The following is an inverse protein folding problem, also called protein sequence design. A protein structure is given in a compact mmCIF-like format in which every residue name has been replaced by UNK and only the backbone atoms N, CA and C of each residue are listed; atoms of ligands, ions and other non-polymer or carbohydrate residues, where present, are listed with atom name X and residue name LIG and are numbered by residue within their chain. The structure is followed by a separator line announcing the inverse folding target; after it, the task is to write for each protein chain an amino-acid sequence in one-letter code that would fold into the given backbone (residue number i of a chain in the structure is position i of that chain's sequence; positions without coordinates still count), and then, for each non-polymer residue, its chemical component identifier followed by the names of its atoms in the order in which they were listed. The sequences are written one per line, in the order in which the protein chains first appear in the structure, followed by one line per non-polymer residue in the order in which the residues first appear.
data_IF_326781945556
#
_entry.id   IF_326781945556
#
_cell.length_a   1.000
_cell.length_b   1.000
_cell.length_c   1.000
_cell.angle_alpha   90.00
_cell.angle_beta   90.00
_cell.angle_gamma   90.00
#
_symmetry.space_group_name_H-M   'P 1'
#
loop_
_entity.id
_entity.type
_entity.pdbx_description
1 polymer ?
#
# COMPACT_ATOMS: atom_id res chain seq x y z
N UNK A 1 -1.57 -3.35 -27.91
CA UNK A 1 -0.95 -3.10 -26.28
C UNK A 1 -0.19 -3.86 -25.60
N UNK A 2 1.21 -2.71 -25.74
CA UNK A 2 2.52 -3.87 -24.96
C UNK A 2 2.55 -3.39 -23.57
N UNK A 3 1.96 -4.60 -22.58
CA UNK A 3 3.05 -4.22 -21.22
C UNK A 3 3.96 -4.19 -20.90
N UNK A 4 4.70 -3.16 -20.89
CA UNK A 4 6.23 -2.93 -20.34
C UNK A 4 7.04 -2.28 -19.02
N UNK A 5 5.63 -1.96 -18.12
CA UNK A 5 6.08 -1.72 -16.83
C UNK A 5 4.67 -2.42 -16.17
N UNK A 6 4.62 -3.09 -15.11
CA UNK A 6 3.39 -3.03 -13.82
C UNK A 6 4.00 -2.44 -12.55
N UNK A 7 2.91 -1.77 -12.38
CA UNK A 7 2.60 -1.28 -10.73
C UNK A 7 1.88 -2.16 -10.18
N UNK A 8 2.33 -3.06 -8.91
CA UNK A 8 1.99 -3.51 -7.78
C UNK A 8 1.58 -2.92 -6.75
N UNK A 9 0.55 -2.51 -6.30
CA UNK A 9 0.10 -1.84 -5.07
C UNK A 9 -0.20 -2.97 -4.08
N UNK A 10 0.85 -2.85 -2.90
CA UNK A 10 0.46 -3.53 -1.75
C UNK A 10 0.25 -2.70 -0.67
N UNK A 11 -0.80 -3.19 0.20
CA UNK A 11 -0.57 -3.02 1.86
C UNK A 11 -0.55 -4.06 2.48
N UNK A 12 -0.88 -3.89 4.02
CA UNK A 12 -0.25 -4.88 4.76
C UNK A 12 -0.95 -5.87 5.58
N UNK A 13 -2.41 -6.15 4.27
CA UNK A 13 -3.30 -7.58 4.61
C UNK A 13 -2.24 -8.35 3.69
N UNK A 14 -3.02 -9.73 4.18
CA UNK A 14 -2.89 -10.78 3.26
C UNK A 14 -3.44 -11.33 1.88
N UNK A 15 -4.37 -10.12 1.89
CA UNK A 15 -5.11 -9.90 0.49
C UNK A 15 -3.99 -8.61 -0.94
N UNK A 16 -3.52 -8.21 -0.13
CA UNK A 16 -2.45 -7.45 -0.99
C UNK A 16 -1.18 -8.68 -1.49
N UNK A 17 -1.06 -9.51 -0.60
CA UNK A 17 -0.43 -10.70 -1.26
C UNK A 17 -0.73 -11.88 -2.61
N UNK A 18 -1.59 -11.93 -2.22
CA UNK A 18 -2.31 -12.72 -3.58
C UNK A 18 -2.32 -11.49 -4.78
N UNK A 19 -2.60 -10.34 -4.15
CA UNK A 19 -2.49 -9.51 -5.75
C UNK A 19 -0.95 -9.14 -6.02
N UNK A 20 0.12 -9.32 -5.11
CA UNK A 20 1.05 -9.08 -5.44
C UNK A 20 1.75 -10.30 -6.55
N UNK A 21 1.32 -11.79 -5.92
CA UNK A 21 1.18 -12.70 -6.75
C UNK A 21 1.35 -12.63 -8.58
N UNK A 22 0.26 -12.26 -8.30
CA UNK A 22 -0.42 -11.86 -9.94
C UNK A 22 -0.01 -10.92 -10.39
N UNK A 23 0.64 -9.78 -9.92
CA UNK A 23 1.27 -8.92 -9.82
C UNK A 23 2.49 -9.24 -10.93
N UNK A 24 3.34 -9.98 -10.34
CA UNK A 24 4.65 -10.48 -10.44
C UNK A 24 4.45 -11.32 -11.13
N UNK A 25 3.31 -12.85 -11.15
CA UNK A 25 3.07 -13.39 -12.59
C UNK A 25 2.95 -12.72 -13.80
N UNK A 26 2.00 -11.72 -13.78
CA UNK A 26 1.73 -10.99 -14.96
C UNK A 26 3.02 -10.21 -15.59
N UNK A 27 3.82 -9.67 -14.71
CA UNK A 27 5.66 -9.19 -15.24
C UNK A 27 6.17 -10.25 -15.97
N UNK A 28 6.29 -11.46 -15.11
CA UNK A 28 6.93 -12.02 -16.00
C UNK A 28 6.79 -12.46 -17.69
N UNK A 29 4.90 -12.96 -17.60
CA UNK A 29 4.19 -13.38 -18.56
C UNK A 29 4.63 -12.36 -19.90
N UNK A 30 4.83 -11.13 -19.78
CA UNK A 30 5.03 -10.10 -20.53
C UNK A 30 6.52 -9.38 -20.52
N UNK A 31 7.37 -10.02 -19.85
CA UNK A 31 8.54 -9.36 -19.57
C UNK A 31 8.72 -8.25 -19.31
N UNK A 32 8.20 -7.96 -18.41
CA UNK A 32 7.61 -6.33 -18.18
C UNK A 32 8.51 -6.11 -16.70
N UNK A 33 8.92 -4.77 -16.91
CA UNK A 33 9.77 -4.16 -15.83
C UNK A 33 8.85 -4.21 -14.65
N UNK A 34 8.81 -4.24 -13.09
CA UNK A 34 7.87 -4.18 -11.97
C UNK A 34 8.30 -2.87 -11.00
N UNK A 35 7.49 -2.88 -10.59
CA UNK A 35 7.32 -1.48 -9.72
C UNK A 35 6.39 -1.85 -8.01
N UNK A 36 6.89 -2.21 -7.45
CA UNK A 36 6.39 -2.73 -5.99
C UNK A 36 6.17 -1.46 -5.10
N UNK A 37 4.67 -1.06 -5.15
CA UNK A 37 4.52 0.37 -4.25
C UNK A 37 3.58 0.27 -2.54
N UNK A 38 4.07 0.18 -1.68
CA UNK A 38 3.64 0.47 -0.49
C UNK A 38 3.41 2.10 0.30
N UNK A 39 2.29 2.49 0.22
CA UNK A 39 1.77 3.75 0.97
C UNK A 39 1.88 3.29 2.71
N UNK A 40 2.43 4.38 3.01
CA UNK A 40 2.33 4.39 4.77
C UNK A 40 1.57 5.82 5.15
N UNK A 41 0.43 5.70 5.65
CA UNK A 41 -0.66 6.33 6.05
C UNK A 41 -0.25 6.81 7.57
N UNK A 42 -0.01 8.34 7.77
CA UNK A 42 0.38 9.14 8.64
C UNK A 42 -0.68 8.52 9.63
N UNK A 43 -0.53 8.02 11.07
CA UNK A 43 -0.92 8.24 12.07
C UNK A 43 -0.88 9.25 13.00
N UNK A 44 -2.27 9.76 12.57
CA UNK A 44 -2.37 11.28 13.09
C UNK A 44 -2.88 10.61 14.92
N UNK A 45 -2.19 10.89 15.82
CA UNK A 45 -2.40 10.54 16.93
C UNK A 45 -3.32 12.17 17.45
N UNK A 46 -4.54 11.86 17.87
CA UNK A 46 -4.94 12.68 18.86
C UNK A 46 -4.46 13.35 20.21
N UNK A 47 -3.96 14.31 19.80
CA UNK A 47 -3.63 15.19 20.87
C UNK A 47 -4.13 15.67 22.06
N UNK A 48 -4.24 13.96 23.06
CA UNK A 48 -4.98 14.76 23.86
C UNK A 48 -4.62 15.84 25.57
N UNK A 49 -4.77 16.70 25.02
CA UNK A 49 -4.39 17.72 26.00
C UNK A 49 -5.70 17.51 27.37
N UNK A 50 -5.11 16.46 28.03
CA UNK A 50 -5.96 16.31 29.24
C UNK A 50 -5.35 17.65 29.84
N UNK A 51 -6.05 18.77 30.09
CA UNK A 51 -6.13 19.68 31.09
C UNK A 51 -6.94 19.47 32.40
N UNK A 52 -5.97 18.15 33.19
CA UNK A 52 -6.64 18.23 34.63
C UNK A 52 -6.98 19.17 35.19
N UNK A 53 -8.69 19.65 35.19
CA UNK A 53 -8.99 20.79 35.78
C UNK A 53 -8.79 21.64 37.35
N UNK A 54 -8.36 20.09 38.31
CA UNK A 54 -7.89 20.08 39.52
C UNK A 54 -6.79 20.76 39.99
N UNK A 55 -5.29 20.11 39.38
CA UNK A 55 -4.04 20.41 39.65
C UNK A 55 -2.93 21.38 38.65
N UNK A 56 -4.11 21.79 37.72
CA UNK A 56 -3.03 22.87 36.83
C UNK A 56 -1.61 22.30 36.50
N UNK A 57 -1.15 21.30 36.46
CA UNK A 57 -0.10 20.73 35.96
C UNK A 57 -0.10 20.22 34.62
N UNK A 58 0.24 20.62 33.83
CA UNK A 58 0.71 20.05 32.49
C UNK A 58 1.24 18.31 32.54
N UNK A 59 0.03 17.27 32.95
CA UNK A 59 1.06 16.16 32.26
C UNK A 59 1.43 16.36 31.76
N UNK A 60 2.98 15.95 31.30
CA UNK A 60 3.73 15.23 30.25
C UNK A 60 3.00 13.95 29.96
N UNK A 61 2.35 13.98 28.31
CA UNK A 61 1.96 13.25 27.91
C UNK A 61 2.74 12.11 27.59
N UNK A 62 3.04 11.25 27.65
CA UNK A 62 3.96 9.77 27.48
C UNK A 62 3.46 9.53 25.71
N UNK A 63 4.23 10.58 25.32
CA UNK A 63 3.78 10.84 23.97
C UNK A 63 5.34 9.87 23.15
N UNK A 64 4.69 9.16 22.62
CA UNK A 64 5.42 8.15 21.44
C UNK A 64 5.87 9.56 20.88
N UNK A 65 7.36 9.60 20.53
CA UNK A 65 7.83 11.04 19.73
C UNK A 65 7.05 10.49 18.37
N UNK A 66 6.37 11.67 17.38
CA UNK A 66 5.91 11.35 16.53
C UNK A 66 7.00 10.78 15.71
N UNK A 67 8.06 11.20 15.58
CA UNK A 67 9.55 10.56 14.60
C UNK A 67 9.42 9.25 14.86
N UNK A 68 9.61 8.60 16.35
CA UNK A 68 9.90 7.05 16.61
C UNK A 68 8.29 6.38 15.81
N UNK A 69 7.19 6.87 16.14
CA UNK A 69 5.95 6.08 15.35
C UNK A 69 6.41 6.13 13.95
N UNK A 70 6.99 7.14 12.82
CA UNK A 70 7.22 7.37 11.65
C UNK A 70 8.12 6.11 11.04
N UNK A 71 9.37 6.21 12.07
CA UNK A 71 10.65 5.36 12.17
C UNK A 71 10.03 3.89 12.10
N UNK A 72 9.33 3.27 13.11
CA UNK A 72 8.65 2.00 13.28
C UNK A 72 8.02 1.71 11.55
N UNK A 73 6.88 2.91 11.37
CA UNK A 73 6.29 2.43 9.88
C UNK A 73 6.78 2.09 9.01
N UNK A 74 7.88 3.14 9.10
CA UNK A 74 8.82 3.10 7.71
C UNK A 74 9.65 1.90 7.62
N UNK A 75 10.02 1.11 8.64
CA UNK A 75 10.65 -0.18 9.09
C UNK A 75 9.67 -1.14 8.67
N UNK A 76 8.71 -0.97 9.31
CA UNK A 76 7.71 -1.73 8.56
C UNK A 76 6.94 -2.09 7.13
N UNK A 77 6.89 -1.17 6.79
CA UNK A 77 6.79 -0.75 4.97
C UNK A 77 7.70 -1.59 4.53
N UNK A 78 9.68 -1.21 4.71
CA UNK A 78 10.67 -1.95 4.05
C UNK A 78 10.53 -3.47 4.49
N UNK A 79 10.03 -3.83 5.48
CA UNK A 79 10.38 -4.92 5.98
C UNK A 79 9.32 -5.93 4.85
N UNK A 80 8.08 -5.68 4.71
CA UNK A 80 6.90 -5.72 4.06
C UNK A 80 7.56 -6.27 2.07
N UNK A 81 7.59 -4.88 2.01
CA UNK A 81 8.25 -4.73 0.67
C UNK A 81 9.72 -5.70 0.44
N UNK A 82 10.30 -6.19 1.37
CA UNK A 82 11.48 -6.96 0.91
C UNK A 82 11.19 -8.30 1.30
N UNK A 83 10.25 -9.03 1.78
CA UNK A 83 9.61 -10.09 2.06
C UNK A 83 8.94 -10.56 1.02
N UNK A 84 8.02 -9.42 0.32
CA UNK A 84 7.17 -9.53 -1.02
C UNK A 84 8.04 -9.73 -1.68
N UNK A 85 9.12 -9.41 -2.18
CA UNK A 85 10.16 -9.32 -3.45
C UNK A 85 10.99 -10.66 -2.92
N UNK A 86 11.11 -11.22 -2.09
CA UNK A 86 12.08 -12.48 -1.59
C UNK A 86 11.06 -13.42 -1.87
N UNK A 87 10.05 -13.49 -1.68
CA UNK A 87 8.62 -14.23 -1.33
C UNK A 87 8.01 -14.46 -3.49
N UNK A 88 8.08 -13.40 -3.85
CA UNK A 88 7.36 -13.61 -5.43
C UNK A 88 8.56 -13.19 -6.38
N UNK A 89 9.22 -12.58 -6.01
CA UNK A 89 10.44 -11.64 -7.29
C UNK A 89 11.45 -12.06 -7.02
N UNK A 90 12.54 -13.14 -6.68
CA UNK A 90 13.52 -13.36 -5.73
C UNK A 90 14.36 -13.16 -7.16
N UNK A 91 13.78 -13.82 -8.58
CA UNK A 91 14.51 -13.66 -9.63
C UNK A 91 14.31 -12.39 -10.53
N UNK A 92 13.45 -11.63 -9.76
CA UNK A 92 13.57 -10.44 -10.79
C UNK A 92 14.01 -9.26 -10.26
N UNK A 93 14.00 -7.79 -11.23
CA UNK A 93 14.90 -6.57 -10.71
C UNK A 93 13.52 -5.97 -10.03
N UNK A 94 12.97 -6.16 -8.74
CA UNK A 94 11.95 -4.95 -8.71
C UNK A 94 12.31 -3.80 -7.89
N UNK A 95 11.79 -2.30 -8.91
CA UNK A 95 11.56 -0.66 -8.40
C UNK A 95 10.96 -1.12 -6.92
N UNK A 96 11.22 -0.49 -5.54
CA UNK A 96 10.12 -0.34 -5.12
C UNK A 96 9.75 1.28 -4.28
N UNK A 97 8.61 1.63 -4.02
CA UNK A 97 8.17 2.96 -3.65
C UNK A 97 7.43 2.94 -2.66
N UNK A 98 8.59 3.44 -1.67
CA UNK A 98 7.39 3.45 -0.26
C UNK A 98 7.18 5.60 -0.11
N UNK A 99 5.85 5.75 -0.24
CA UNK A 99 4.95 6.78 -0.57
C UNK A 99 4.29 7.02 0.94
N UNK A 100 4.34 8.70 1.62
CA UNK A 100 3.41 8.55 2.70
C UNK A 100 2.44 9.64 1.87
N UNK A 101 1.20 9.27 2.52
CA UNK A 101 0.15 10.24 2.67
C UNK A 101 -1.15 9.47 2.19
N UNK A 102 -2.16 9.86 1.33
CA UNK A 102 -3.36 9.17 0.98
C UNK A 102 -2.91 7.77 -0.24
N UNK A 103 -3.05 6.65 0.36
CA UNK A 103 -2.46 5.51 -0.31
C UNK A 103 -3.36 5.39 -1.50
N UNK A 104 -4.37 5.95 -1.89
CA UNK A 104 -4.91 5.58 -3.22
C UNK A 104 -4.32 6.89 -4.55
N UNK A 105 -4.12 8.19 -3.85
CA UNK A 105 -3.42 9.04 -4.68
C UNK A 105 -1.46 8.79 -4.84
N UNK A 106 -1.20 8.13 -3.94
CA UNK A 106 0.00 7.88 -3.84
C UNK A 106 0.67 6.80 -4.80
N UNK A 107 -0.75 5.87 -5.08
CA UNK A 107 -0.69 4.66 -5.97
C UNK A 107 -0.53 5.15 -7.51
N UNK A 108 -1.53 6.23 -7.52
CA UNK A 108 -1.51 7.50 -8.72
C UNK A 108 -0.77 7.95 -9.36
N UNK A 109 0.40 8.25 -8.30
CA UNK A 109 1.74 9.20 -8.34
C UNK A 109 2.34 8.61 -8.90
N UNK A 110 2.93 7.37 -8.21
CA UNK A 110 4.12 6.17 -8.40
C UNK A 110 3.45 5.33 -10.12
N UNK A 111 1.92 5.67 -9.99
CA UNK A 111 1.93 4.96 -11.66
C UNK A 111 2.48 5.71 -12.49
N UNK A 112 1.82 7.04 -12.16
CA UNK A 112 2.69 8.37 -13.49
C UNK A 112 4.21 8.77 -13.35
N UNK A 113 4.77 8.52 -12.06
CA UNK A 113 6.25 8.87 -12.05
C UNK A 113 7.17 7.36 -12.77
N UNK A 114 6.62 6.12 -12.18
CA UNK A 114 7.29 4.78 -12.81
C UNK A 114 6.90 4.71 -14.47
N UNK A 115 5.93 5.40 -14.69
CA UNK A 115 5.39 5.22 -16.26
C UNK A 115 4.69 3.96 -16.63
N UNK A 116 3.96 3.34 -15.39
CA UNK A 116 3.15 1.93 -15.63
C UNK A 116 2.63 2.16 -16.78
N UNK A 117 2.13 0.87 -17.19
CA UNK A 117 1.28 0.34 -18.32
C UNK A 117 0.17 -0.23 -17.59
N UNK A 118 0.43 -0.34 -16.57
CA UNK A 118 -0.75 -0.98 -15.54
C UNK A 118 -0.82 -1.26 -14.15
N UNK A 119 -1.81 -1.20 -13.67
CA UNK A 119 -1.99 -1.08 -11.86
C UNK A 119 -1.99 -2.58 -11.40
N UNK A 120 -1.77 -3.55 -10.66
CA UNK A 120 -2.38 -4.62 -10.13
C UNK A 120 -2.69 -4.00 -8.41
N UNK A 121 -3.89 -4.24 -8.36
CA UNK A 121 -4.03 -3.57 -6.74
C UNK A 121 -4.93 -5.14 -6.47
N UNK A 122 -5.27 -5.47 -4.75
CA UNK A 122 -6.39 -6.29 -4.51
C UNK A 122 -7.65 -5.77 -3.79
N UNK A 123 -8.73 -6.26 -3.99
CA UNK A 123 -10.01 -5.55 -3.38
C UNK A 123 -9.58 -5.22 -1.63
N UNK A 124 -9.69 -4.33 -1.41
CA UNK A 124 -9.60 -4.67 0.53
C UNK A 124 -11.04 -5.03 0.84
N UNK A 125 -11.07 -6.05 1.61
CA UNK A 125 -12.46 -6.32 2.36
C UNK A 125 -11.72 -6.80 3.98
N UNK A 126 -11.43 -5.32 4.93
CA UNK A 126 -10.90 -5.35 6.33
C UNK A 126 -11.83 -6.26 6.84
N UNK A 127 -13.21 -6.02 6.44
CA UNK A 127 -14.27 -6.73 7.64
C UNK A 127 -15.54 -7.65 6.60
N UNK A 128 -14.70 -9.27 6.76
CA UNK A 128 -15.46 -10.31 5.74
C UNK A 128 -16.82 -9.85 5.55
N UNK A 129 -17.69 -8.82 5.63
CA UNK A 129 -18.62 -9.01 4.84
C UNK A 129 -18.81 -8.35 3.76
N UNK A 130 -19.28 -9.35 2.95
CA UNK A 130 -19.56 -8.84 1.00
C UNK A 130 -18.16 -8.91 0.06
N UNK A 131 -18.29 -9.82 -0.39
CA UNK A 131 -17.90 -10.63 -1.35
C UNK A 131 -17.51 -9.93 -2.91
N UNK A 132 -18.66 -8.08 -2.69
CA UNK A 132 -19.33 -7.51 -3.80
C UNK A 132 -18.60 -6.11 -3.57
N UNK A 133 -18.14 -5.94 -2.64
CA UNK A 133 -17.66 -4.23 -2.03
C UNK A 133 -15.80 -4.26 -2.67
N UNK A 134 -15.67 -3.17 -3.54
CA UNK A 134 -14.33 -2.89 -3.94
C UNK A 134 -14.02 -2.08 -2.66
N UNK A 135 -12.44 -2.42 -1.85
CA UNK A 135 -12.63 -1.13 -0.98
C UNK A 135 -12.72 -0.07 -2.02
N UNK A 136 -12.16 0.77 -0.66
CA UNK A 136 -12.31 2.32 -1.12
C UNK A 136 -11.11 2.77 -1.86
N UNK A 137 -9.90 2.43 -1.28
CA UNK A 137 -8.43 2.62 -2.09
C UNK A 137 -8.79 1.90 -3.19
N UNK A 138 -9.03 0.64 -3.78
CA UNK A 138 -8.90 0.22 -5.21
C UNK A 138 -10.73 0.50 -5.96
N UNK A 139 -11.27 1.45 -5.33
CA UNK A 139 -12.75 2.34 -5.80
C UNK A 139 -11.89 3.80 -6.51
N UNK A 140 -11.01 4.37 -5.75
CA UNK A 140 -10.63 5.17 -5.91
C UNK A 140 -9.69 5.25 -6.90
N UNK A 141 -8.78 4.62 -6.84
CA UNK A 141 -8.01 4.17 -7.65
C UNK A 141 -8.77 3.76 -9.04
N UNK A 142 -9.34 2.70 -9.40
CA UNK A 142 -10.13 2.44 -10.50
C UNK A 142 -10.17 3.70 -11.14
N UNK A 143 -11.10 5.26 -10.61
CA UNK A 143 -12.11 6.16 -11.13
C UNK A 143 -10.77 6.95 -11.70
N UNK A 144 -9.65 7.09 -10.98
CA UNK A 144 -9.03 8.57 -10.97
C UNK A 144 -7.35 7.78 -12.02
N UNK A 145 -7.39 6.48 -11.94
CA UNK A 145 -5.87 5.91 -12.65
C UNK A 145 -5.69 6.51 -14.09
N UNK A 146 -4.73 6.75 -14.85
CA UNK A 146 -4.37 7.34 -15.93
C UNK A 146 -4.11 6.46 -17.16
N UNK A 147 -4.04 4.72 -16.49
CA UNK A 147 -3.93 3.37 -16.86
C UNK A 147 -4.65 2.65 -16.26
N UNK A 148 -4.84 1.46 -17.11
CA UNK A 148 -5.75 0.23 -16.81
C UNK A 148 -5.36 -0.46 -15.52
N UNK A 149 -6.01 -0.73 -14.60
CA UNK A 149 -6.47 -1.16 -13.76
C UNK A 149 -6.55 -2.77 -13.43
N UNK A 150 -5.79 -3.45 -13.16
CA UNK A 150 -6.30 -4.72 -12.72
C UNK A 150 -6.83 -5.25 -11.42
N UNK A 151 -7.85 -5.19 -11.16
CA UNK A 151 -8.02 -5.53 -9.57
C UNK A 151 -8.83 -7.15 -9.19
N UNK A 152 -7.73 -7.42 -7.94
CA UNK A 152 -7.47 -9.23 -7.72
C UNK A 152 -8.53 -9.34 -6.83
N UNK A 153 -9.18 -10.20 -6.93
CA UNK A 153 -10.29 -10.53 -5.93
C UNK A 153 -9.56 -11.12 -4.95
N UNK A 154 -10.45 -11.57 -3.56
CA UNK A 154 -9.49 -12.74 -3.06
C UNK A 154 -10.14 -13.68 -3.19
N UNK A 155 -9.13 -14.87 -3.75
CA UNK A 155 -9.43 -16.22 -3.50
C UNK A 155 -10.33 -16.58 -2.47
N UNK A 156 -11.90 -16.68 -2.87
CA UNK A 156 -12.65 -17.36 -1.78
C UNK A 156 -12.65 -18.72 -1.68
N UNK A 157 -12.69 -18.85 -0.35
CA UNK A 157 -12.58 -20.47 -0.08
C UNK A 157 -13.60 -21.35 -0.45
#
# INVERSE_FOLDING_TARGET
MVIKKVLIARDYGKHAEHAAEYGFELARKFGAETGLVNIVEPVILPSVTTTDPIIGMPTESLGVDERELMDIQQSQSENIVDQTIRKFAADMQVTHFTEYGSTADGIITCAKEFNADIIVIGTHSRTGLDRLLMGSVSEHVVRHSPVPVLVVPLKGR
#
